data_IF_122237727367
#
_entry.id   IF_122237727367
#
_cell.length_a   1.000
_cell.length_b   1.000
_cell.length_c   1.000
_cell.angle_alpha   90.00
_cell.angle_beta   90.00
_cell.angle_gamma   90.00
#
_symmetry.space_group_name_H-M   'P 1'
#
loop_
_entity.id
_entity.type
_entity.pdbx_description
1 polymer ?
#
# COMPACT_ATOMS: atom_id res chain seq x y z
N UNK A 1 1.39 26.77 -1.98
CA UNK A 1 1.50 26.47 -0.47
C UNK A 1 1.71 24.14 -1.08
N UNK A 2 2.91 23.91 -0.24
CA UNK A 2 2.86 22.71 -0.12
C UNK A 2 2.13 21.90 0.70
N UNK A 3 1.87 20.85 -0.34
CA UNK A 3 0.52 19.78 0.31
C UNK A 3 1.35 18.54 0.97
N UNK A 4 1.25 18.30 2.00
CA UNK A 4 1.69 16.77 2.67
C UNK A 4 0.81 16.02 2.73
N UNK A 5 1.23 14.61 2.49
CA UNK A 5 0.70 13.04 2.31
C UNK A 5 1.27 12.82 3.76
N UNK A 6 0.45 12.71 4.88
CA UNK A 6 0.72 11.39 5.51
C UNK A 6 -0.01 10.19 5.14
N UNK A 7 0.95 9.52 5.89
CA UNK A 7 0.51 7.71 5.69
C UNK A 7 0.63 7.23 7.05
N UNK A 8 -0.74 7.00 6.89
CA UNK A 8 -0.89 5.31 8.21
C UNK A 8 -1.20 4.10 7.69
N UNK A 9 -0.31 3.27 8.18
CA UNK A 9 -0.24 1.93 7.46
C UNK A 9 0.58 1.23 8.00
N UNK A 10 0.14 -0.41 7.64
CA UNK A 10 0.69 -1.36 8.24
C UNK A 10 2.64 -1.24 7.24
N UNK A 11 3.33 -2.71 7.17
CA UNK A 11 4.37 -3.30 6.38
C UNK A 11 4.15 -3.07 5.33
N UNK A 12 3.46 -3.33 4.34
CA UNK A 12 2.93 -2.80 3.04
C UNK A 12 3.22 -1.51 2.18
N UNK A 13 3.35 -0.74 3.19
CA UNK A 13 3.24 1.02 3.07
C UNK A 13 4.46 0.94 3.57
N UNK A 14 5.06 0.47 4.64
CA UNK A 14 6.44 1.21 5.51
C UNK A 14 7.41 1.81 4.70
N UNK A 15 8.29 2.04 5.52
CA UNK A 15 9.66 2.13 4.84
C UNK A 15 10.56 1.32 5.63
N UNK A 16 11.40 0.80 4.70
CA UNK A 16 12.05 -0.68 5.07
C UNK A 16 13.97 -0.30 5.21
N UNK A 17 14.37 -0.50 6.39
CA UNK A 17 15.96 -0.52 6.88
C UNK A 17 16.59 -1.53 5.80
N UNK A 18 18.38 -0.98 5.45
CA UNK A 18 18.86 -1.07 4.23
C UNK A 18 18.81 -2.67 4.57
N UNK A 19 19.22 -3.46 5.57
CA UNK A 19 19.22 -4.75 6.17
C UNK A 19 18.03 -5.89 5.42
N UNK A 20 17.14 -5.13 4.95
CA UNK A 20 15.79 -5.99 4.56
C UNK A 20 15.60 -5.51 3.29
N UNK A 21 16.88 -4.92 2.75
CA UNK A 21 16.47 -4.46 1.07
C UNK A 21 16.65 -6.10 0.58
N UNK A 22 15.72 -6.15 -1.08
CA UNK A 22 14.77 -5.00 -1.34
C UNK A 22 13.53 -5.02 -0.90
N UNK A 23 13.44 -5.72 0.54
CA UNK A 23 11.84 -5.75 0.82
C UNK A 23 11.55 -3.65 1.17
N UNK A 24 10.20 -3.57 0.05
CA UNK A 24 9.98 -2.07 0.59
C UNK A 24 8.57 -2.04 0.42
N UNK A 25 7.85 -1.49 1.42
CA UNK A 25 6.33 -0.44 1.37
C UNK A 25 6.22 0.39 0.00
N UNK A 26 5.34 0.14 -0.32
CA UNK A 26 4.54 1.18 -1.52
C UNK A 26 4.99 3.04 -0.99
N UNK A 27 4.41 3.16 -0.03
CA UNK A 27 4.67 4.76 0.62
C UNK A 27 5.84 4.89 0.21
N UNK A 28 6.92 4.53 0.21
CA UNK A 28 8.40 4.97 -0.01
C UNK A 28 8.52 5.94 -1.34
N UNK A 29 8.22 5.19 -2.23
CA UNK A 29 7.80 5.03 -3.62
C UNK A 29 6.66 6.02 -4.19
N UNK A 30 5.29 6.68 -3.27
CA UNK A 30 4.72 7.33 -3.92
C UNK A 30 5.38 8.74 -4.14
N UNK A 31 6.21 9.28 -3.99
CA UNK A 31 7.02 10.77 -4.09
C UNK A 31 7.46 10.34 -5.95
N UNK A 32 7.80 9.52 -5.98
CA UNK A 32 7.85 9.27 -7.32
C UNK A 32 6.74 9.95 -8.60
N UNK A 33 5.64 9.85 -7.64
CA UNK A 33 4.31 10.32 -8.76
C UNK A 33 3.15 11.17 -8.22
N UNK A 34 4.27 12.24 -7.29
CA UNK A 34 3.62 13.50 -6.89
C UNK A 34 4.59 14.70 -7.82
N UNK A 35 3.45 15.94 -7.48
CA UNK A 35 3.94 17.09 -8.15
C UNK A 35 5.40 17.63 -7.32
N UNK A 36 5.75 18.59 -7.95
CA UNK A 36 7.08 18.88 -6.88
C UNK A 36 6.42 20.08 -5.85
N UNK A 37 4.87 20.20 -5.79
CA UNK A 37 4.90 21.02 -4.24
C UNK A 37 3.70 20.04 -3.68
N UNK A 38 4.20 18.66 -4.16
CA UNK A 38 3.73 17.44 -2.89
C UNK A 38 4.99 17.11 -2.20
N UNK A 39 4.63 16.80 -0.64
CA UNK A 39 5.53 15.75 0.22
C UNK A 39 5.33 14.69 0.66
N UNK A 40 5.65 13.99 1.09
CA UNK A 40 5.33 12.94 1.85
C UNK A 40 5.86 12.46 3.22
N UNK A 41 4.97 12.20 3.99
CA UNK A 41 5.56 11.94 5.51
C UNK A 41 5.06 10.42 5.70
N UNK A 42 5.60 9.35 5.95
CA UNK A 42 5.64 7.94 5.67
C UNK A 42 5.63 7.33 7.17
N UNK A 43 5.21 7.54 7.91
CA UNK A 43 4.49 7.07 9.52
C UNK A 43 4.14 5.67 9.32
N UNK A 44 3.45 4.85 8.14
CA UNK A 44 3.99 3.27 8.32
C UNK A 44 4.61 2.56 8.75
N UNK A 45 4.15 1.28 9.42
CA UNK A 45 5.52 0.52 10.64
C UNK A 45 4.62 -0.72 10.57
N UNK A 46 5.66 -1.61 10.01
CA UNK A 46 5.52 -2.92 10.07
C UNK A 46 4.72 -3.67 11.18
N UNK A 47 3.93 -4.30 11.30
CA UNK A 47 3.00 -5.43 12.09
C UNK A 47 1.85 -4.78 13.02
N UNK A 48 1.52 -3.28 12.42
CA UNK A 48 0.63 -2.49 13.13
C UNK A 48 -0.86 -2.68 12.73
N UNK A 49 -1.53 -3.10 13.23
CA UNK A 49 -3.05 -2.62 12.75
C UNK A 49 -3.73 -1.54 12.75
N UNK A 50 -5.20 -1.30 12.94
CA UNK A 50 -5.71 0.20 12.88
C UNK A 50 -5.41 0.55 14.25
N UNK A 51 -5.77 -1.23 15.21
CA UNK A 51 -5.89 -0.59 16.58
C UNK A 51 -4.57 -0.29 17.41
N UNK A 52 -3.19 -0.82 17.14
CA UNK A 52 -2.50 -0.69 17.57
C UNK A 52 -1.49 0.31 17.48
N UNK A 53 -1.83 0.69 16.48
CA UNK A 53 -1.12 2.02 15.42
C UNK A 53 -1.53 3.31 16.46
N UNK A 54 -3.08 3.25 16.66
CA UNK A 54 -3.84 4.54 17.65
C UNK A 54 -2.85 4.31 19.55
N UNK A 55 -2.94 2.39 19.79
CA UNK A 55 -2.52 2.46 20.83
C UNK A 55 -1.04 2.70 21.45
N UNK A 56 -0.24 2.45 20.72
CA UNK A 56 0.95 3.44 20.48
C UNK A 56 1.19 4.73 20.19
N UNK A 57 -0.13 5.67 20.30
CA UNK A 57 0.29 6.80 20.36
C UNK A 57 0.80 7.22 19.16
N UNK A 58 0.44 6.97 17.63
CA UNK A 58 1.34 7.02 16.57
C UNK A 58 0.09 7.91 15.55
N UNK A 59 -0.77 6.90 15.64
CA UNK A 59 -1.83 8.40 15.38
C UNK A 59 -2.19 9.92 15.88
N UNK A 60 -1.53 9.86 17.01
CA UNK A 60 -1.39 11.45 17.71
C UNK A 60 -0.44 12.09 17.47
N UNK A 61 0.87 11.68 17.19
CA UNK A 61 2.24 12.04 16.27
C UNK A 61 1.82 12.62 15.05
N UNK A 62 1.22 11.92 14.13
CA UNK A 62 0.46 12.42 12.98
C UNK A 62 -0.48 13.50 13.59
N UNK A 63 -1.09 13.84 13.92
CA UNK A 63 -2.62 14.48 13.81
C UNK A 63 -1.88 15.80 14.78
N UNK A 64 -0.59 15.56 15.04
CA UNK A 64 0.71 16.54 15.88
C UNK A 64 1.01 17.77 14.73
N UNK A 65 0.94 17.27 13.50
CA UNK A 65 1.76 17.58 12.40
C UNK A 65 0.90 18.53 11.53
N UNK A 66 -0.04 17.56 11.05
CA UNK A 66 -1.03 17.47 10.32
C UNK A 66 -1.41 18.89 10.14
N UNK A 67 -1.92 19.29 9.28
CA UNK A 67 -2.93 20.86 9.18
C UNK A 67 -3.69 21.29 7.67
N UNK A 68 -3.95 22.26 8.03
CA UNK A 68 -5.39 22.39 6.97
C UNK A 68 -4.73 21.74 5.36
N UNK A 69 -5.84 21.51 4.76
CA UNK A 69 -5.56 21.08 3.68
C UNK A 69 -4.28 19.53 3.13
N UNK A 70 -3.94 19.53 3.77
CA UNK A 70 -3.05 17.95 3.83
C UNK A 70 -3.85 16.78 3.43
N UNK A 71 -3.26 15.55 3.78
CA UNK A 71 -4.04 14.43 3.16
C UNK A 71 -3.42 13.38 3.27
N UNK A 72 -4.54 12.83 4.49
CA UNK A 72 -4.20 11.50 5.50
C UNK A 72 -4.52 10.30 5.07
N UNK A 73 -3.14 9.51 4.25
CA UNK A 73 -3.55 7.95 3.71
C UNK A 73 -3.80 6.67 4.65
N UNK A 74 -4.83 6.54 4.70
CA UNK A 74 -5.03 5.30 5.89
C UNK A 74 -5.04 3.74 5.39
N UNK A 75 -4.03 3.13 5.50
CA UNK A 75 -4.11 1.55 4.96
C UNK A 75 -4.13 0.72 6.01
N UNK A 76 -5.05 0.40 6.64
CA UNK A 76 -4.70 -1.44 7.46
C UNK A 76 -5.80 -2.48 6.78
N UNK A 77 -5.50 -3.76 8.03
CA UNK A 77 -6.29 -4.79 7.45
C UNK A 77 -5.07 -6.08 7.66
N UNK A 78 -4.06 -6.23 7.09
CA UNK A 78 -3.32 -7.17 7.01
C UNK A 78 -2.86 -7.56 8.78
N UNK A 79 -2.75 -7.11 9.41
CA UNK A 79 -2.76 -7.27 10.64
C UNK A 79 -4.13 -7.18 11.90
N UNK A 80 -5.32 -6.52 11.64
CA UNK A 80 -6.44 -6.67 12.01
C UNK A 80 -6.77 -7.76 11.78
N UNK A 81 -6.42 -8.51 11.02
CA UNK A 81 -7.14 -10.01 10.81
C UNK A 81 -6.28 -11.21 11.79
N UNK A 82 -5.17 -10.52 12.21
CA UNK A 82 -4.33 -11.97 13.17
C UNK A 82 -5.50 -12.24 14.82
N UNK A 83 -5.57 -12.94 14.62
CA UNK A 83 -5.72 -13.60 16.12
C UNK A 83 -4.65 -13.05 17.63
N UNK A 84 -4.43 -12.40 17.10
CA UNK A 84 -3.63 -11.59 18.43
C UNK A 84 -4.17 -10.42 18.88
N UNK A 85 -4.36 -10.42 20.49
CA UNK A 85 -5.68 -9.41 21.22
C UNK A 85 -4.69 -8.04 20.77
N UNK A 86 -3.44 -7.93 20.74
CA UNK A 86 -2.99 -6.44 20.61
C UNK A 86 -3.07 -5.97 19.33
N UNK A 87 -3.32 -6.93 18.83
CA UNK A 87 -3.65 -6.57 17.02
C UNK A 87 -5.22 -6.63 16.42
N UNK A 88 -5.59 -7.30 16.64
CA UNK A 88 -6.91 -8.00 16.43
C UNK A 88 -8.16 -6.82 16.47
N UNK A 89 -8.94 -7.09 15.13
CA UNK A 89 -10.60 -6.20 15.07
C UNK A 89 -11.31 -6.69 14.66
N UNK A 90 -12.22 -6.37 15.06
CA UNK A 90 -13.41 -7.17 14.40
C UNK A 90 -14.16 -6.52 13.05
N UNK A 91 -13.76 -6.89 11.78
CA UNK A 91 -14.16 -6.42 10.45
C UNK A 91 -15.34 -5.50 10.23
N UNK A 92 -16.68 -6.17 11.01
CA UNK A 92 -17.56 -5.25 11.00
C UNK A 92 -18.39 -4.37 12.39
N UNK A 93 -17.16 -4.22 13.10
CA UNK A 93 -16.99 -3.71 14.74
C UNK A 93 -16.33 -2.80 15.25
N UNK A 94 -15.17 -3.53 15.86
CA UNK A 94 -13.71 -2.66 16.03
C UNK A 94 -13.48 -2.23 15.27
N UNK A 95 -12.99 -2.27 13.71
CA UNK A 95 -11.98 -1.66 13.23
C UNK A 95 -12.45 -0.62 12.15
N UNK A 96 -13.77 -0.61 11.73
CA UNK A 96 -14.44 0.43 11.95
C UNK A 96 -14.41 1.55 12.30
N UNK A 97 -14.57 1.20 14.39
CA UNK A 97 -14.01 1.77 14.98
C UNK A 97 -13.31 2.65 15.07
N UNK A 98 -12.24 1.79 14.80
CA UNK A 98 -10.64 2.86 14.97
C UNK A 98 -10.11 3.10 13.59
N UNK A 99 -10.70 3.15 12.38
CA UNK A 99 -10.16 3.71 11.33
C UNK A 99 -11.35 4.89 11.38
N UNK A 100 -12.81 5.44 11.95
CA UNK A 100 -13.33 6.02 12.39
C UNK A 100 -12.54 7.67 12.81
N UNK A 101 -11.62 7.04 14.07
CA UNK A 101 -10.74 7.93 14.82
C UNK A 101 -9.70 8.38 14.10
N UNK A 102 -8.99 7.58 12.56
CA UNK A 102 -8.14 8.32 11.60
C UNK A 102 -9.25 9.73 10.95
N UNK A 103 -10.06 9.00 10.46
CA UNK A 103 -10.74 10.28 9.83
C UNK A 103 -11.25 11.35 10.41
N UNK A 104 -12.01 11.34 11.81
CA UNK A 104 -12.48 12.37 12.81
C UNK A 104 -11.13 13.17 12.94
N UNK A 105 -10.00 13.14 13.39
CA UNK A 105 -8.37 13.22 13.71
C UNK A 105 -8.46 14.16 13.00
N UNK A 106 -8.42 14.01 11.14
CA UNK A 106 -8.23 14.35 10.09
C UNK A 106 -8.43 15.42 9.95
N UNK A 107 -10.24 15.27 9.83
CA UNK A 107 -11.08 16.29 9.88
C UNK A 107 -10.93 17.72 10.54
N UNK A 108 -10.72 17.08 11.80
CA UNK A 108 -10.32 18.37 13.19
C UNK A 108 -9.41 19.18 13.34
N UNK A 109 -8.42 18.84 11.97
CA UNK A 109 -7.17 19.34 11.55
C UNK A 109 -7.85 20.34 10.15
N UNK A 110 -8.77 20.21 9.77
CA UNK A 110 -8.91 20.52 8.60
C UNK A 110 -7.85 19.83 7.17
N UNK A 111 -7.78 18.95 7.57
CA UNK A 111 -7.26 17.83 7.03
C UNK A 111 -8.16 17.06 6.24
N UNK A 112 -7.76 16.08 4.72
CA UNK A 112 -8.90 15.48 3.94
C UNK A 112 -8.16 13.79 4.27
N UNK A 113 -9.03 12.87 5.10
CA UNK A 113 -8.82 11.61 5.36
C UNK A 113 -9.00 10.89 3.59
N UNK A 114 -8.39 9.82 3.11
CA UNK A 114 -8.40 8.43 2.24
C UNK A 114 -7.98 7.80 2.80
N UNK A 115 -9.52 6.81 2.59
CA UNK A 115 -9.30 5.09 2.78
C UNK A 115 -8.71 4.29 1.46
N UNK A 116 -7.90 3.46 2.16
CA UNK A 116 -7.10 2.22 0.89
C UNK A 116 -7.23 1.08 1.34
N UNK A 117 -8.00 -0.14 0.80
CA UNK A 117 -7.92 -1.21 1.26
C UNK A 117 -6.79 -1.50 1.03
N UNK A 118 -5.95 -3.03 1.82
CA UNK A 118 -5.28 -3.68 2.06
C UNK A 118 -4.51 -3.95 0.50
N UNK A 119 -3.81 -4.01 0.12
CA UNK A 119 -3.01 -4.84 -0.72
C UNK A 119 -3.49 -6.25 -0.62
N UNK A 120 -4.07 -6.89 -2.41
CA UNK A 120 -3.95 -8.33 -1.99
C UNK A 120 -2.88 -9.18 -1.66
N UNK A 121 -2.52 -10.22 -0.64
CA UNK A 121 -1.89 -11.17 -1.05
C UNK A 121 -1.49 -11.84 -2.01
N UNK A 122 -0.36 -12.13 -2.53
CA UNK A 122 -0.33 -13.21 -3.74
C UNK A 122 -0.07 -14.78 -3.51
N UNK A 123 -1.82 -14.84 -3.05
CA UNK A 123 -2.00 -16.61 -2.68
C UNK A 123 -2.64 -17.28 -4.02
N UNK A 124 -1.77 -17.90 -4.50
CA UNK A 124 -2.65 -18.67 -5.81
C UNK A 124 -2.78 -20.21 -4.91
N UNK A 125 -4.00 -20.44 -5.67
CA UNK A 125 -4.15 -21.80 -5.56
C UNK A 125 -3.87 -22.78 -5.85
N UNK A 126 -3.86 -24.42 -5.83
CA UNK A 126 -3.83 -25.26 -6.60
C UNK A 126 -3.72 -25.14 -7.62
N UNK A 127 -5.40 -24.86 -8.60
CA UNK A 127 -5.77 -24.76 -10.05
C UNK A 127 -4.78 -23.10 -10.38
N UNK A 128 -4.36 -22.90 -10.01
CA UNK A 128 -3.66 -21.10 -10.13
C UNK A 128 -4.79 -20.29 -9.79
N UNK A 129 -5.60 -19.98 -9.48
CA UNK A 129 -6.53 -19.24 -8.83
C UNK A 129 -5.64 -18.40 -7.99
N UNK A 130 -5.99 -16.76 -7.58
CA UNK A 130 -6.02 -16.04 -6.90
C UNK A 130 -6.63 -15.76 -5.77
N UNK A 131 -6.52 -16.47 -4.35
CA UNK A 131 -7.48 -16.61 -2.93
C UNK A 131 -7.32 -14.96 -2.75
N UNK A 132 -8.71 -14.37 -2.38
CA UNK A 132 -8.44 -13.31 -1.37
C UNK A 132 -8.60 -13.75 0.19
N UNK A 133 -7.55 -12.84 0.84
CA UNK A 133 -7.07 -13.55 1.74
C UNK A 133 -7.25 -12.51 3.28
N UNK A 134 -8.45 -11.19 2.51
CA UNK A 134 -8.63 -10.45 4.12
C UNK A 134 -10.06 -10.68 4.05
N UNK A 135 -10.52 -11.63 3.99
CA UNK A 135 -11.80 -11.60 4.12
C UNK A 135 -12.80 -11.05 4.29
N UNK A 136 -13.70 -9.96 5.71
CA UNK A 136 -14.90 -8.57 4.98
C UNK A 136 -14.15 -7.36 5.54
N UNK A 137 -12.60 -7.68 5.54
CA UNK A 137 -12.01 -6.09 6.17
C UNK A 137 -11.90 -5.07 4.73
N UNK A 138 -11.94 -5.54 3.95
CA UNK A 138 -12.12 -4.16 2.54
C UNK A 138 -13.76 -4.49 2.52
N UNK A 139 -14.27 -4.80 2.48
CA UNK A 139 -16.41 -4.42 2.46
C UNK A 139 -16.58 -4.02 3.71
N UNK A 140 -16.14 -4.30 5.18
CA UNK A 140 -16.14 -3.22 6.28
C UNK A 140 -15.63 -1.75 5.86
N UNK A 141 -14.24 -1.28 5.90
CA UNK A 141 -14.06 -0.38 4.87
C UNK A 141 -14.94 0.41 3.96
N UNK A 142 -14.85 -0.43 2.84
CA UNK A 142 -16.33 0.54 1.92
C UNK A 142 -17.20 0.63 2.31
N UNK A 143 -18.12 0.03 3.13
CA UNK A 143 -19.27 0.06 4.01
C UNK A 143 -19.05 1.40 5.39
N UNK A 144 -17.82 1.73 5.76
CA UNK A 144 -17.22 2.70 6.49
C UNK A 144 -16.79 4.15 5.92
N UNK A 145 -16.46 3.90 4.39
CA UNK A 145 -16.16 5.18 3.53
C UNK A 145 -17.01 5.58 3.46
N UNK A 146 -18.20 5.15 2.66
CA UNK A 146 -19.71 5.46 2.28
C UNK A 146 -20.55 6.31 3.15
N UNK A 147 -20.84 5.34 4.38
CA UNK A 147 -20.79 6.27 6.02
C UNK A 147 -20.73 7.65 6.46
N UNK A 148 -19.34 7.36 6.06
CA UNK A 148 -18.96 8.74 6.71
C UNK A 148 -18.31 9.98 5.60
N UNK A 149 -18.69 9.26 4.23
CA UNK A 149 -18.45 9.91 3.11
C UNK A 149 -16.89 10.79 3.07
N UNK A 150 -16.33 9.64 3.05
CA UNK A 150 -14.63 9.55 2.85
C UNK A 150 -14.85 8.49 1.42
N UNK A 151 -13.46 9.41 0.53
CA UNK A 151 -12.64 8.80 -0.27
C UNK A 151 -12.20 7.20 0.02
N UNK A 152 -12.31 6.61 -0.77
CA UNK A 152 -12.02 5.20 -0.89
C UNK A 152 -11.33 5.02 -2.10
N UNK A 153 -10.25 4.39 -2.16
CA UNK A 153 -9.02 3.59 -3.17
C UNK A 153 -9.03 2.13 -3.58
N UNK A 154 -9.82 1.48 -3.97
CA UNK A 154 -9.67 -0.38 -4.05
C UNK A 154 -8.33 -0.39 -4.25
N UNK A 155 -7.59 -1.06 -3.12
CA UNK A 155 -6.06 -1.06 -3.26
C UNK A 155 -6.16 -3.19 -3.69
N UNK A 156 -6.69 -3.33 -2.94
CA UNK A 156 -6.86 -4.98 -3.17
C UNK A 156 -7.93 -5.27 -4.76
N UNK A 157 -8.70 -4.64 -4.36
CA UNK A 157 -9.26 -5.25 -6.37
C UNK A 157 -8.24 -5.45 -7.29
N UNK A 158 -7.16 -3.86 -7.31
CA UNK A 158 -6.45 -3.44 -8.35
C UNK A 158 -5.20 -4.27 -7.94
N UNK A 159 -4.70 -4.32 -6.84
CA UNK A 159 -3.51 -5.25 -7.09
C UNK A 159 -3.77 -6.55 -7.10
N UNK A 160 -4.78 -7.48 -6.71
CA UNK A 160 -5.32 -8.55 -7.34
C UNK A 160 -5.83 -8.57 -8.92
N UNK A 161 -5.90 -7.66 -9.42
CA UNK A 161 -6.64 -7.41 -10.89
C UNK A 161 -5.12 -7.97 -11.43
N UNK A 162 -4.14 -6.79 -11.13
CA UNK A 162 -2.72 -7.51 -11.92
C UNK A 162 -1.83 -8.57 -11.39
N UNK A 163 -1.93 -9.36 -10.32
CA UNK A 163 -1.33 -10.54 -9.97
C UNK A 163 -2.06 -11.42 -10.81
N UNK A 164 -3.53 -11.25 -11.15
CA UNK A 164 -4.39 -12.36 -12.05
C UNK A 164 -3.83 -12.11 -13.43
N UNK A 165 -3.59 -11.07 -13.86
CA UNK A 165 -3.03 -10.48 -15.27
C UNK A 165 -1.42 -10.98 -15.31
N UNK A 166 -0.84 -10.67 -14.52
CA UNK A 166 0.61 -11.61 -14.65
C UNK A 166 0.46 -12.93 -14.41
N UNK A 167 -0.08 -13.60 -13.75
CA UNK A 167 0.10 -14.99 -13.62
C UNK A 167 0.89 -15.32 -11.85
N UNK A 168 0.68 -16.66 -12.01
CA UNK A 168 1.21 -17.42 -11.06
C UNK A 168 2.96 -17.16 -10.76
N UNK A 169 3.41 -17.07 -12.03
CA UNK A 169 4.86 -17.11 -12.15
C UNK A 169 5.62 -15.50 -12.47
N UNK A 170 4.75 -14.70 -13.35
CA UNK A 170 5.49 -13.38 -13.41
C UNK A 170 5.29 -12.44 -11.99
N UNK A 171 3.82 -12.82 -11.06
CA UNK A 171 3.95 -11.59 -10.33
C UNK A 171 4.60 -11.89 -9.11
N UNK A 172 5.31 -12.89 -8.90
CA UNK A 172 6.59 -13.59 -8.19
C UNK A 172 7.37 -12.11 -8.21
N UNK A 173 7.55 -11.54 -9.54
CA UNK A 173 8.90 -10.38 -9.74
C UNK A 173 9.14 -9.36 -8.84
N UNK A 174 7.26 -9.17 -7.97
CA UNK A 174 7.18 -8.25 -7.74
C UNK A 174 7.37 -7.89 -5.36
N UNK A 175 7.45 -9.32 -5.16
CA UNK A 175 7.63 -9.52 -3.91
C UNK A 175 8.93 -10.25 -3.32
N UNK A 176 9.35 -10.15 -2.14
CA UNK A 176 10.45 -10.85 -1.84
C UNK A 176 10.54 -11.97 -1.73
N UNK A 177 11.12 -12.72 -2.74
CA UNK A 177 11.13 -13.90 -2.78
C UNK A 177 12.51 -14.21 -3.58
N UNK A 178 14.01 -14.87 -2.90
CA UNK A 178 14.90 -15.11 -3.35
C UNK A 178 15.24 -17.17 -3.07
N UNK A 179 15.60 -17.45 -4.04
CA UNK A 179 16.30 -18.71 -3.88
C UNK A 179 17.80 -18.65 -2.85
N UNK A 180 17.74 -19.91 -1.97
CA UNK A 180 19.29 -19.41 -1.00
C UNK A 180 20.33 -19.26 -1.88
N UNK A 181 20.83 -18.49 -1.34
CA UNK A 181 22.49 -18.03 -1.43
C UNK A 181 22.38 -16.73 -2.74
N UNK A 182 20.99 -15.86 -3.49
CA UNK A 182 20.66 -15.46 -4.27
C UNK A 182 20.86 -13.77 -3.91
N UNK A 183 20.79 -13.65 -2.61
CA UNK A 183 20.65 -12.28 -2.15
C UNK A 183 21.44 -12.02 -0.65
N UNK A 184 22.21 -11.37 -0.43
CA UNK A 184 22.81 -11.29 0.68
C UNK A 184 22.38 -11.20 2.27
N UNK A 185 21.02 -10.15 1.85
CA UNK A 185 20.09 -9.89 2.79
C UNK A 185 19.56 -10.96 3.56
N UNK A 186 19.39 -12.07 2.38
CA UNK A 186 18.29 -13.52 2.66
C UNK A 186 19.40 -14.31 1.68
N UNK A 187 20.53 -14.87 2.78
CA UNK A 187 21.80 -15.88 2.27
C UNK A 187 20.57 -17.30 2.16
N UNK A 188 19.76 -17.68 3.60
CA UNK A 188 18.84 -19.11 3.12
C UNK A 188 17.89 -18.98 2.35
N UNK A 189 17.83 -17.78 1.64
CA UNK A 189 16.62 -17.48 0.52
C UNK A 189 15.20 -16.79 1.61
N UNK A 190 14.02 -16.48 0.79
CA UNK A 190 12.90 -15.59 1.44
C UNK A 190 11.86 -15.91 0.39
N UNK A 191 10.61 -16.61 0.65
CA UNK A 191 9.38 -16.85 -0.29
C UNK A 191 8.27 -16.18 0.63
N UNK A 192 8.24 -14.96 0.11
CA UNK A 192 7.16 -14.26 0.82
C UNK A 192 6.15 -13.43 -0.25
N UNK A 193 4.70 -13.88 -0.03
CA UNK A 193 4.02 -13.48 -0.84
C UNK A 193 2.64 -12.41 -0.18
N UNK A 194 3.08 -11.77 0.59
CA UNK A 194 2.84 -10.45 1.24
C UNK A 194 3.40 -9.32 1.01
N UNK A 195 4.81 -9.53 1.25
CA UNK A 195 5.94 -8.10 1.36
C UNK A 195 6.41 -8.22 -0.24
N UNK A 196 6.08 -6.80 -0.72
CA UNK A 196 6.45 -6.03 -1.86
C UNK A 196 8.23 -5.88 -1.96
N UNK A 197 8.84 -6.14 -2.99
CA UNK A 197 10.57 -5.50 -3.59
C UNK A 197 10.39 -4.30 -3.77
N UNK A 198 11.20 -4.08 -4.04
CA UNK A 198 11.77 -2.37 -4.70
C UNK A 198 10.54 -2.47 -6.04
N UNK A 199 10.83 -3.62 -6.88
CA UNK A 199 9.59 -2.96 -8.04
C UNK A 199 8.36 -3.27 -8.23
N UNK A 200 7.84 -4.28 -6.75
CA UNK A 200 6.40 -4.11 -6.05
C UNK A 200 5.83 -2.99 -5.97
N UNK A 201 6.88 -2.56 -5.08
CA UNK A 201 6.56 -1.30 -4.46
C UNK A 201 6.21 0.22 -5.22
N UNK A 202 7.30 0.27 -6.04
CA UNK A 202 6.50 1.02 -7.35
C UNK A 202 5.39 0.96 -8.01
N UNK A 203 5.31 -0.38 -8.20
CA UNK A 203 4.08 -0.41 -9.08
C UNK A 203 3.22 -0.27 -8.40
N UNK A 204 2.71 -1.12 -6.72
CA UNK A 204 2.02 -0.63 -6.02
C UNK A 204 1.67 1.27 -6.00
N UNK A 205 2.76 1.83 -5.78
CA UNK A 205 2.37 3.29 -5.43
C UNK A 205 2.37 4.14 -6.54
N UNK A 206 2.45 3.34 -8.30
CA UNK A 206 1.64 4.08 -8.98
C UNK A 206 0.55 3.76 -9.44
N UNK A 207 -0.05 2.25 -8.70
CA UNK A 207 -1.54 2.21 -9.00
C UNK A 207 -2.30 3.19 -8.07
N UNK A 208 -1.77 3.45 -6.64
CA UNK A 208 -2.26 4.29 -5.37
C UNK A 208 -2.33 5.75 -6.34
N UNK A 209 -1.24 5.69 -7.09
CA UNK A 209 -1.36 7.69 -7.49
C UNK A 209 -2.45 7.83 -8.82
N UNK A 210 -2.36 6.84 -9.35
CA UNK A 210 -3.61 6.57 -10.81
C UNK A 210 -4.84 6.61 -9.92
N UNK A 211 -5.08 6.24 -9.03
CA UNK A 211 -6.55 6.03 -8.21
C UNK A 211 -6.94 7.75 -7.75
N UNK A 212 -5.36 8.25 -6.64
CA UNK A 212 -5.43 9.52 -6.20
C UNK A 212 -6.17 10.86 -7.43
N UNK A 213 -5.33 10.65 -8.55
CA UNK A 213 -5.21 11.27 -9.76
C UNK A 213 -6.84 11.46 -10.17
N UNK A 214 -7.59 10.36 -10.01
CA UNK A 214 -8.83 8.99 -10.45
C UNK A 214 -9.92 10.34 -9.91
N UNK A 215 -9.54 10.55 -8.80
CA UNK A 215 -10.65 11.38 -7.43
C UNK A 215 -10.60 12.77 -7.61
N UNK A 216 -9.60 12.75 -8.14
CA UNK A 216 -9.54 14.82 -8.54
C UNK A 216 -7.75 15.34 -7.49
N UNK A 217 -7.00 14.41 -7.04
CA UNK A 217 -5.90 14.93 -6.73
C UNK A 217 -5.40 16.03 -7.16
N UNK A 218 -4.95 17.30 -6.91
CA UNK A 218 -4.04 17.71 -7.69
C UNK A 218 -2.56 17.54 -7.81
N UNK A 219 -2.44 17.47 -6.64
CA UNK A 219 -0.75 17.13 -6.18
C UNK A 219 -0.15 15.76 -6.81
N UNK A 220 -0.96 14.65 -7.09
CA UNK A 220 -0.38 13.67 -7.93
C UNK A 220 -0.10 14.43 -9.52
N UNK A 221 0.63 13.48 -10.28
CA UNK A 221 1.21 13.59 -11.25
C UNK A 221 -0.01 13.40 -12.56
N UNK A 222 0.09 14.21 -13.78
CA UNK A 222 -1.44 13.84 -14.46
C UNK A 222 -1.57 11.95 -15.12
N UNK A 223 -2.49 11.73 -15.14
CA UNK A 223 -2.79 10.44 -15.77
C UNK A 223 -1.87 9.84 -17.17
N UNK A 224 -1.99 10.88 -17.90
CA UNK A 224 -1.17 10.74 -18.89
C UNK A 224 0.31 10.62 -19.02
N UNK A 225 0.99 10.86 -17.70
CA UNK A 225 1.98 10.44 -17.38
C UNK A 225 2.23 9.48 -16.79
N UNK A 226 1.35 9.68 -15.78
CA UNK A 226 1.58 7.99 -15.23
C UNK A 226 1.06 6.73 -15.67
N UNK A 227 0.43 6.81 -16.83
CA UNK A 227 0.10 6.00 -18.46
C UNK A 227 1.68 6.03 -18.99
N UNK A 228 1.96 6.71 -19.18
CA UNK A 228 3.07 6.91 -20.32
C UNK A 228 4.68 5.67 -19.87
N UNK A 229 4.39 6.07 -18.68
CA UNK A 229 6.03 5.18 -17.74
C UNK A 229 5.33 3.93 -17.82
N UNK A 230 4.61 3.40 -18.19
CA UNK A 230 4.30 1.89 -18.15
C UNK A 230 4.42 1.34 -19.55
N UNK A 231 4.55 2.22 -20.50
CA UNK A 231 4.86 1.80 -21.94
C UNK A 231 6.39 1.72 -22.44
N UNK A 232 7.01 2.53 -21.68
CA UNK A 232 8.38 3.14 -21.95
C UNK A 232 9.10 1.73 -21.23
N UNK A 233 8.76 1.39 -20.02
CA UNK A 233 9.16 -0.02 -19.25
C UNK A 233 8.66 -1.02 -20.31
N UNK A 234 7.70 -1.49 -20.64
CA UNK A 234 7.62 -2.50 -21.57
C UNK A 234 8.25 -2.70 -22.94
N UNK A 235 8.52 -1.45 -23.31
CA UNK A 235 9.66 -1.67 -24.57
C UNK A 235 11.26 -1.25 -24.29
N UNK A 236 11.74 -1.44 -23.12
CA UNK A 236 12.59 -1.72 -22.82
C UNK A 236 12.79 -3.11 -22.71
N UNK A 237 12.03 -3.78 -22.27
CA UNK A 237 12.00 -5.28 -21.94
C UNK A 237 12.34 -6.25 -23.08
N UNK A 238 12.58 -6.04 -24.34
CA UNK A 238 12.23 -6.46 -25.55
C UNK A 238 14.06 -5.88 -26.19
N UNK A 239 14.80 -6.38 -25.46
CA UNK A 239 16.57 -6.74 -26.02
C UNK A 239 17.28 -6.89 -25.45
N UNK A 240 17.27 -8.72 -25.18
CA UNK A 240 18.63 -9.28 -24.91
C UNK A 240 19.14 -10.13 -25.98
N UNK A 241 19.45 -10.05 -26.79
CA UNK A 241 19.82 -10.88 -27.67
C UNK A 241 20.75 -12.54 -27.06
N UNK A 242 19.75 -13.46 -27.49
CA UNK A 242 20.45 -14.86 -27.19
C UNK A 242 21.60 -14.96 -28.08
N UNK A 243 23.10 -14.89 -27.25
CA UNK A 243 23.96 -15.83 -27.47
C UNK A 243 24.05 -16.76 -27.77
N UNK A 244 23.83 -17.60 -28.97
CA UNK A 244 24.36 -18.99 -28.96
C UNK A 244 25.46 -19.37 -28.70
N UNK A 245 25.48 -20.58 -28.68
CA UNK A 245 27.24 -20.94 -28.12
C UNK A 245 28.41 -21.30 -28.74
#
# INVERSE_FOLDING_TARGET
MVVTFYLAGDSTMADYPTDRAPMQGWGKKLPLFLQANANVVNEAICGRSSKSFIDEGRLDRILQQLGEGDYLLIQFGHNDEKDDPDRHTSPWGSYGEHLKRYIDGARAKGAKPILLTSISRRWFDADGLLTQTHGDYPRAMEALALREDVPLIDLTGRSASAYKEMGHQRSRQWFTQFEPGVHPNYPEGIMDDTHLNEEGAVAIARMAAQALAGIGIQEVRPLSELFADVQSQADTGKSTPVVAP
#
